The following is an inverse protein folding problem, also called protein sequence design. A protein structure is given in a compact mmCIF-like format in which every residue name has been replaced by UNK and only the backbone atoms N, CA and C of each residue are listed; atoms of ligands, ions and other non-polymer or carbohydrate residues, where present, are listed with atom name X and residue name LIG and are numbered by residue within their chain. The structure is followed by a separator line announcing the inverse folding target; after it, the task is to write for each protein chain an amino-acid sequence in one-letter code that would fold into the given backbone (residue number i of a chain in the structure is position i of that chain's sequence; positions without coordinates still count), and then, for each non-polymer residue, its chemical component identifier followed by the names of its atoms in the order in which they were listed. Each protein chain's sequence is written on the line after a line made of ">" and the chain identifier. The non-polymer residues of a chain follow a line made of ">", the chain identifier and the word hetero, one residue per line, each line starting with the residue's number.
data_IF_191564651212
#
_entry.id   IF_191564651212
#
_cell.length_a   1.000
_cell.length_b   1.000
_cell.length_c   1.000
_cell.angle_alpha   90.00
_cell.angle_beta   90.00
_cell.angle_gamma   90.00
#
_symmetry.space_group_name_H-M   'P 1'
#
loop_
_entity.id
_entity.type
_entity.pdbx_description
1 polymer ?
2 non-polymer ?
3 water ?
#
# COMPACT_ATOMS: atom_id res chain seq x y z
N UNK A 1 -3.02 6.52 -18.57
CA UNK A 1 -2.02 7.08 -19.52
C UNK A 1 -0.61 6.79 -18.97
N UNK A 2 -0.44 6.94 -17.65
CA UNK A 2 0.86 6.67 -17.03
C UNK A 2 0.99 5.16 -16.84
N UNK A 3 2.22 4.67 -16.77
CA UNK A 3 2.46 3.24 -16.61
C UNK A 3 2.01 2.69 -15.25
N UNK A 4 2.26 3.44 -14.18
CA UNK A 4 1.91 2.98 -12.84
C UNK A 4 0.83 3.81 -12.13
N UNK A 5 -0.21 3.12 -11.67
CA UNK A 5 -1.28 3.78 -10.94
C UNK A 5 -0.90 3.83 -9.47
N UNK A 6 -1.16 4.95 -8.81
CA UNK A 6 -0.81 5.12 -7.40
C UNK A 6 -2.04 5.51 -6.60
N UNK A 7 -2.55 4.59 -5.79
CA UNK A 7 -3.73 4.88 -4.98
C UNK A 7 -3.47 4.58 -3.52
N UNK A 8 -4.19 5.29 -2.65
CA UNK A 8 -4.03 5.11 -1.22
C UNK A 8 -5.32 5.38 -0.48
N UNK A 9 -5.34 4.96 0.78
CA UNK A 9 -6.46 5.19 1.66
C UNK A 9 -5.78 5.94 2.79
N UNK A 10 -6.48 6.83 3.49
CA UNK A 10 -5.86 7.59 4.58
C UNK A 10 -6.89 8.38 5.37
N UNK A 11 -6.70 8.46 6.68
CA UNK A 11 -7.64 9.21 7.52
C UNK A 11 -6.99 10.49 8.03
N UNK A 12 -5.77 10.38 8.56
CA UNK A 12 -5.10 11.56 9.07
C UNK A 12 -3.93 12.06 8.23
N UNK A 13 -3.91 11.69 6.95
CA UNK A 13 -2.87 12.14 6.04
C UNK A 13 -1.51 11.45 6.00
N UNK A 14 -1.22 10.56 6.95
CA UNK A 14 0.09 9.91 6.95
C UNK A 14 0.38 9.15 5.66
N UNK A 15 -0.56 8.28 5.28
CA UNK A 15 -0.40 7.46 4.08
C UNK A 15 -0.40 8.34 2.84
N UNK A 16 -1.19 9.41 2.86
CA UNK A 16 -1.24 10.34 1.73
C UNK A 16 0.13 10.98 1.50
N UNK A 17 0.77 11.44 2.57
CA UNK A 17 2.08 12.07 2.46
C UNK A 17 3.12 11.11 1.87
N UNK A 18 3.07 9.86 2.31
CA UNK A 18 3.98 8.84 1.81
C UNK A 18 3.73 8.64 0.31
N UNK A 19 2.46 8.53 -0.08
CA UNK A 19 2.14 8.35 -1.50
C UNK A 19 2.75 9.51 -2.30
N UNK A 20 2.65 10.72 -1.76
CA UNK A 20 3.22 11.89 -2.43
C UNK A 20 4.75 11.81 -2.51
N UNK A 21 5.39 11.37 -1.43
CA UNK A 21 6.85 11.23 -1.40
C UNK A 21 7.30 10.28 -2.51
N UNK A 22 6.52 9.23 -2.71
CA UNK A 22 6.83 8.24 -3.73
C UNK A 22 6.71 8.86 -5.12
N UNK A 23 5.62 9.58 -5.35
CA UNK A 23 5.40 10.21 -6.65
C UNK A 23 6.48 11.24 -6.96
N UNK A 24 6.92 11.97 -5.95
CA UNK A 24 7.95 13.00 -6.12
C UNK A 24 9.24 12.47 -6.74
N UNK A 25 9.43 11.15 -6.70
CA UNK A 25 10.64 10.54 -7.24
C UNK A 25 10.59 10.12 -8.70
N UNK A 26 9.41 10.16 -9.31
CA UNK A 26 9.32 9.72 -10.69
C UNK A 26 8.57 10.68 -11.61
N UNK A 27 8.84 10.58 -12.91
CA UNK A 27 8.20 11.45 -13.90
C UNK A 27 6.77 11.04 -14.20
N UNK A 28 5.97 11.99 -14.69
CA UNK A 28 4.57 11.75 -15.01
C UNK A 28 4.32 10.60 -15.98
N UNK A 29 5.31 10.28 -16.81
CA UNK A 29 5.15 9.20 -17.78
C UNK A 29 5.13 7.82 -17.12
N UNK A 30 6.02 7.62 -16.16
CA UNK A 30 6.09 6.33 -15.49
C UNK A 30 5.07 6.12 -14.37
N UNK A 31 4.70 7.18 -13.66
CA UNK A 31 3.75 7.05 -12.55
C UNK A 31 2.76 8.20 -12.45
N UNK A 32 1.51 7.89 -12.13
CA UNK A 32 0.47 8.92 -12.02
C UNK A 32 0.47 9.60 -10.65
N UNK A 33 -0.24 10.72 -10.56
CA UNK A 33 -0.34 11.45 -9.31
C UNK A 33 -1.09 10.58 -8.31
N UNK A 34 -0.71 10.65 -7.03
CA UNK A 34 -1.38 9.86 -6.00
C UNK A 34 -2.84 10.24 -5.87
N UNK A 35 -3.72 9.25 -5.79
CA UNK A 35 -5.14 9.53 -5.65
C UNK A 35 -5.77 8.69 -4.54
N UNK A 36 -6.60 9.33 -3.73
CA UNK A 36 -7.30 8.65 -2.65
C UNK A 36 -8.32 7.71 -3.31
N UNK A 37 -8.46 6.50 -2.80
CA UNK A 37 -9.41 5.56 -3.39
C UNK A 37 -10.85 6.07 -3.34
N UNK A 38 -11.16 6.98 -2.42
CA UNK A 38 -12.53 7.50 -2.37
C UNK A 38 -12.82 8.52 -3.48
N UNK A 39 -11.83 8.75 -4.35
CA UNK A 39 -11.97 9.68 -5.47
C UNK A 39 -11.81 8.92 -6.79
N UNK A 40 -11.40 7.65 -6.72
CA UNK A 40 -11.14 6.86 -7.92
C UNK A 40 -12.33 6.24 -8.65
N UNK A 41 -12.24 6.21 -9.98
CA UNK A 41 -13.26 5.62 -10.84
C UNK A 41 -12.81 4.21 -11.18
N UNK A 42 -13.75 3.26 -11.19
CA UNK A 42 -13.42 1.87 -11.48
C UNK A 42 -12.62 1.72 -12.78
N UNK A 43 -13.07 2.39 -13.83
CA UNK A 43 -12.40 2.32 -15.12
C UNK A 43 -11.00 2.93 -15.05
N UNK A 44 -10.87 4.01 -14.29
CA UNK A 44 -9.60 4.68 -14.13
C UNK A 44 -8.61 3.77 -13.39
N UNK A 45 -9.10 3.09 -12.37
CA UNK A 45 -8.30 2.18 -11.55
C UNK A 45 -7.91 0.92 -12.33
N UNK A 46 -8.85 0.41 -13.12
CA UNK A 46 -8.65 -0.81 -13.88
C UNK A 46 -7.74 -0.71 -15.10
N UNK A 47 -7.51 0.50 -15.59
CA UNK A 47 -6.67 0.69 -16.76
C UNK A 47 -5.19 0.34 -16.59
N UNK A 48 -4.62 0.66 -15.43
CA UNK A 48 -3.20 0.39 -15.16
C UNK A 48 -2.85 -1.09 -15.05
N UNK A 49 -1.69 -1.47 -15.58
CA UNK A 49 -1.24 -2.85 -15.48
C UNK A 49 -0.27 -2.96 -14.30
N UNK A 50 0.13 -1.81 -13.77
CA UNK A 50 1.04 -1.74 -12.62
C UNK A 50 0.41 -0.83 -11.56
N UNK A 51 0.32 -1.33 -10.34
CA UNK A 51 -0.28 -0.57 -9.25
C UNK A 51 0.55 -0.58 -7.97
N UNK A 52 0.70 0.59 -7.36
CA UNK A 52 1.38 0.74 -6.08
C UNK A 52 0.26 1.25 -5.18
N UNK A 53 -0.10 0.46 -4.17
CA UNK A 53 -1.20 0.78 -3.28
C UNK A 53 -0.79 0.90 -1.81
N UNK A 54 -1.25 1.96 -1.15
CA UNK A 54 -0.92 2.16 0.24
C UNK A 54 -2.14 2.24 1.14
N UNK A 55 -1.97 1.85 2.40
CA UNK A 55 -3.08 1.88 3.34
C UNK A 55 -2.62 1.78 4.78
N UNK A 56 -3.31 2.50 5.67
CA UNK A 56 -2.93 2.42 7.09
C UNK A 56 -3.83 1.31 7.65
N UNK A 57 -3.72 1.05 8.94
CA UNK A 57 -4.58 0.06 9.58
C UNK A 57 -5.33 0.84 10.67
N UNK A 58 -6.64 0.69 10.73
CA UNK A 58 -7.43 1.43 11.72
C UNK A 58 -8.40 0.54 12.50
N UNK A 59 -9.35 1.18 13.18
CA UNK A 59 -10.34 0.44 13.96
C UNK A 59 -9.68 -0.64 14.79
N UNK A 60 -9.96 -1.90 14.45
CA UNK A 60 -9.37 -3.03 15.15
C UNK A 60 -8.71 -3.89 14.08
N UNK A 61 -7.54 -3.47 13.62
CA UNK A 61 -6.84 -4.22 12.59
C UNK A 61 -7.59 -4.27 11.27
N UNK A 62 -8.44 -3.27 11.02
CA UNK A 62 -9.25 -3.21 9.81
C UNK A 62 -8.70 -2.29 8.72
N UNK A 63 -9.24 -2.43 7.51
CA UNK A 63 -8.88 -1.56 6.40
C UNK A 63 -9.54 -0.23 6.74
N UNK A 64 -9.01 0.89 6.22
CA UNK A 64 -9.66 2.16 6.55
C UNK A 64 -11.03 2.21 5.88
N UNK A 65 -11.99 2.81 6.57
CA UNK A 65 -13.34 2.95 6.05
C UNK A 65 -14.25 3.52 7.13
N UNK A 66 -15.53 3.71 6.83
CA UNK A 66 -16.45 4.24 7.82
C UNK A 66 -16.65 3.27 9.00
N UNK A 67 -16.61 1.97 8.74
CA UNK A 67 -16.77 1.00 9.82
C UNK A 67 -15.60 1.04 10.81
N UNK A 68 -14.49 1.68 10.40
CA UNK A 68 -13.31 1.78 11.26
C UNK A 68 -13.23 3.14 11.91
N UNK A 69 -14.29 3.93 11.71
CA UNK A 69 -14.39 5.27 12.25
C UNK A 69 -13.51 6.30 11.55
N UNK A 70 -13.28 6.07 10.26
CA UNK A 70 -12.51 7.01 9.46
C UNK A 70 -13.50 8.15 9.17
N UNK A 71 -13.01 9.36 8.98
CA UNK A 71 -13.89 10.48 8.69
C UNK A 71 -14.58 10.29 7.34
N UNK A 72 -13.93 9.57 6.43
CA UNK A 72 -14.48 9.34 5.10
C UNK A 72 -14.30 7.91 4.63
N UNK A 73 -15.07 7.54 3.61
CA UNK A 73 -14.98 6.21 3.03
C UNK A 73 -13.55 6.03 2.56
N UNK A 74 -13.12 4.77 2.42
CA UNK A 74 -11.77 4.48 1.98
C UNK A 74 -11.72 3.11 1.31
N UNK A 75 -10.70 2.31 1.62
CA UNK A 75 -10.57 0.98 1.02
C UNK A 75 -11.78 0.08 1.26
N UNK A 76 -12.30 0.10 2.48
CA UNK A 76 -13.46 -0.72 2.85
C UNK A 76 -14.58 -0.64 1.81
N UNK A 77 -14.97 0.58 1.48
CA UNK A 77 -16.05 0.80 0.53
C UNK A 77 -15.63 0.65 -0.92
N UNK A 78 -14.35 0.85 -1.20
CA UNK A 78 -13.88 0.77 -2.58
C UNK A 78 -13.73 -0.65 -3.14
N UNK A 79 -13.24 -1.58 -2.33
CA UNK A 79 -13.04 -2.94 -2.81
C UNK A 79 -14.28 -3.57 -3.46
N UNK A 80 -15.45 -3.48 -2.80
CA UNK A 80 -16.66 -4.07 -3.40
C UNK A 80 -16.89 -3.56 -4.82
N UNK A 81 -16.59 -2.29 -5.05
CA UNK A 81 -16.76 -1.67 -6.37
C UNK A 81 -15.90 -2.33 -7.45
N UNK A 82 -14.89 -3.10 -7.06
CA UNK A 82 -14.03 -3.75 -8.04
C UNK A 82 -13.88 -5.24 -7.76
N UNK A 83 -14.72 -5.75 -6.88
CA UNK A 83 -14.68 -7.16 -6.50
C UNK A 83 -14.93 -8.12 -7.66
N UNK A 84 -15.61 -7.66 -8.70
CA UNK A 84 -15.91 -8.51 -9.84
C UNK A 84 -14.87 -8.40 -10.96
N UNK A 85 -13.87 -7.54 -10.76
CA UNK A 85 -12.83 -7.36 -11.77
C UNK A 85 -11.73 -8.43 -11.69
N UNK A 86 -11.09 -8.71 -12.82
CA UNK A 86 -10.02 -9.70 -12.88
C UNK A 86 -8.69 -8.94 -12.96
N UNK A 87 -7.77 -9.28 -12.07
CA UNK A 87 -6.47 -8.61 -12.02
C UNK A 87 -5.31 -9.41 -12.60
N UNK A 88 -5.63 -10.46 -13.36
CA UNK A 88 -4.60 -11.29 -13.98
C UNK A 88 -3.75 -10.41 -14.90
N UNK A 89 -2.44 -10.65 -14.90
CA UNK A 89 -1.56 -9.85 -15.74
C UNK A 89 -1.15 -8.52 -15.13
N UNK A 90 -1.79 -8.12 -14.03
CA UNK A 90 -1.45 -6.86 -13.37
C UNK A 90 -0.44 -7.05 -12.23
N UNK A 91 0.57 -6.18 -12.17
CA UNK A 91 1.61 -6.25 -11.13
C UNK A 91 1.30 -5.24 -10.03
N UNK A 92 1.17 -5.71 -8.79
CA UNK A 92 0.83 -4.81 -7.69
C UNK A 92 1.80 -4.84 -6.51
N UNK A 93 2.13 -3.66 -5.99
CA UNK A 93 3.03 -3.53 -4.84
C UNK A 93 2.29 -2.76 -3.75
N UNK A 94 2.34 -3.28 -2.53
CA UNK A 94 1.64 -2.68 -1.40
C UNK A 94 2.53 -2.08 -0.32
N UNK A 95 2.12 -0.93 0.21
CA UNK A 95 2.85 -0.35 1.34
C UNK A 95 1.81 -0.05 2.41
N UNK A 96 2.18 -0.33 3.65
CA UNK A 96 1.25 -0.12 4.74
C UNK A 96 1.83 0.73 5.84
N UNK A 97 0.97 1.55 6.44
CA UNK A 97 1.36 2.40 7.54
C UNK A 97 0.72 1.79 8.78
N UNK A 98 1.42 1.86 9.90
CA UNK A 98 0.90 1.31 11.13
C UNK A 98 1.70 1.79 12.32
N UNK A 99 1.25 1.42 13.51
CA UNK A 99 1.90 1.81 14.76
C UNK A 99 2.24 0.53 15.52
N UNK A 100 3.47 0.06 15.37
CA UNK A 100 3.92 -1.19 16.01
C UNK A 100 3.98 -1.18 17.54
N UNK A 101 4.15 -0.01 18.14
CA UNK A 101 4.23 0.09 19.60
C UNK A 101 2.84 0.02 20.23
N UNK A 102 1.88 0.72 19.62
CA UNK A 102 0.52 0.75 20.15
C UNK A 102 -0.34 -0.44 19.76
N UNK A 103 -0.04 -1.06 18.62
CA UNK A 103 -0.83 -2.21 18.17
C UNK A 103 0.06 -3.41 17.81
N UNK A 104 0.88 -3.87 18.76
CA UNK A 104 1.80 -5.00 18.57
C UNK A 104 1.20 -6.32 18.10
N UNK A 105 -0.11 -6.48 18.22
CA UNK A 105 -0.76 -7.72 17.82
C UNK A 105 -1.49 -7.64 16.47
N UNK A 106 -1.53 -6.44 15.90
CA UNK A 106 -2.22 -6.22 14.63
C UNK A 106 -1.43 -5.24 13.75
N UNK A 107 -0.11 -5.25 13.88
CA UNK A 107 0.73 -4.34 13.11
C UNK A 107 0.51 -4.50 11.62
N UNK A 108 0.11 -3.40 10.98
CA UNK A 108 -0.18 -3.31 9.55
C UNK A 108 -1.01 -4.46 8.99
N UNK A 109 -1.99 -4.91 9.76
CA UNK A 109 -2.89 -5.99 9.33
C UNK A 109 -3.65 -5.64 8.05
N UNK A 110 -3.88 -4.35 7.82
CA UNK A 110 -4.59 -3.92 6.62
C UNK A 110 -3.93 -4.47 5.35
N UNK A 111 -2.61 -4.63 5.40
CA UNK A 111 -1.88 -5.18 4.26
C UNK A 111 -2.37 -6.57 3.87
N UNK A 112 -2.78 -7.37 4.85
CA UNK A 112 -3.27 -8.71 4.55
C UNK A 112 -4.55 -8.69 3.72
N UNK A 113 -5.50 -7.86 4.13
CA UNK A 113 -6.76 -7.77 3.42
C UNK A 113 -6.57 -7.28 2.00
N UNK A 114 -5.63 -6.36 1.81
CA UNK A 114 -5.36 -5.83 0.49
C UNK A 114 -4.70 -6.91 -0.36
N UNK A 115 -3.73 -7.59 0.22
CA UNK A 115 -3.01 -8.65 -0.48
C UNK A 115 -3.95 -9.79 -0.86
N UNK A 116 -4.75 -10.24 0.10
CA UNK A 116 -5.68 -11.33 -0.15
C UNK A 116 -6.65 -10.98 -1.27
N UNK A 117 -7.22 -9.78 -1.19
CA UNK A 117 -8.17 -9.32 -2.19
C UNK A 117 -7.64 -9.37 -3.63
N UNK A 118 -6.47 -8.79 -3.87
CA UNK A 118 -5.94 -8.78 -5.23
C UNK A 118 -5.30 -10.09 -5.63
N UNK A 119 -4.81 -10.83 -4.65
CA UNK A 119 -4.17 -12.11 -4.92
C UNK A 119 -5.24 -13.11 -5.39
N UNK A 120 -6.39 -13.09 -4.73
CA UNK A 120 -7.51 -13.97 -5.08
C UNK A 120 -8.04 -13.69 -6.47
N UNK A 121 -7.62 -12.57 -7.05
CA UNK A 121 -8.09 -12.20 -8.38
C UNK A 121 -7.00 -12.22 -9.45
N UNK A 122 -6.00 -13.08 -9.23
CA UNK A 122 -4.92 -13.25 -10.18
C UNK A 122 -3.82 -12.21 -10.31
N UNK A 123 -3.75 -11.26 -9.39
CA UNK A 123 -2.73 -10.22 -9.49
C UNK A 123 -1.36 -10.74 -9.07
N UNK A 124 -0.32 -10.21 -9.71
CA UNK A 124 1.05 -10.58 -9.38
C UNK A 124 1.51 -9.59 -8.31
N UNK A 125 1.65 -10.07 -7.08
CA UNK A 125 2.07 -9.22 -5.97
C UNK A 125 3.57 -9.31 -5.70
N UNK A 126 4.23 -8.16 -5.60
CA UNK A 126 5.67 -8.13 -5.33
C UNK A 126 5.94 -7.15 -4.18
N UNK A 127 7.19 -7.12 -3.72
CA UNK A 127 7.56 -6.20 -2.66
C UNK A 127 7.51 -6.68 -1.23
N UNK A 128 7.75 -7.97 -0.99
CA UNK A 128 7.73 -8.46 0.38
C UNK A 128 8.91 -7.81 1.10
N UNK A 129 8.74 -7.53 2.39
CA UNK A 129 9.77 -6.82 3.14
C UNK A 129 10.14 -7.52 4.45
N UNK A 130 11.45 -7.67 4.72
CA UNK A 130 11.93 -8.33 5.94
C UNK A 130 11.27 -7.74 7.18
N UNK A 131 10.81 -8.60 8.09
CA UNK A 131 10.14 -8.15 9.29
C UNK A 131 11.01 -8.01 10.54
N UNK A 132 12.30 -8.27 10.43
CA UNK A 132 13.17 -8.18 11.59
C UNK A 132 13.32 -6.79 12.21
N UNK A 133 13.34 -5.75 11.38
CA UNK A 133 13.52 -4.41 11.92
C UNK A 133 12.33 -3.79 12.62
N UNK A 134 11.33 -4.59 12.98
CA UNK A 134 10.13 -4.06 13.63
C UNK A 134 9.83 -4.74 14.96
N UNK A 135 9.25 -3.99 15.89
CA UNK A 135 8.91 -4.55 17.18
C UNK A 135 7.42 -4.80 17.27
N UNK A 136 7.02 -6.07 17.20
CA UNK A 136 5.61 -6.45 17.28
C UNK A 136 5.55 -7.91 17.72
N UNK A 137 4.36 -8.39 18.05
CA UNK A 137 4.21 -9.76 18.51
C UNK A 137 3.34 -10.60 17.59
N UNK A 138 2.45 -9.95 16.84
CA UNK A 138 1.62 -10.69 15.91
C UNK A 138 1.16 -9.81 14.77
N UNK A 139 0.87 -10.43 13.63
CA UNK A 139 0.41 -9.70 12.46
C UNK A 139 -0.05 -10.64 11.36
N UNK A 140 -1.17 -10.28 10.76
CA UNK A 140 -1.75 -11.04 9.67
C UNK A 140 -0.95 -10.75 8.40
N UNK A 141 -0.16 -9.68 8.42
CA UNK A 141 0.61 -9.26 7.25
C UNK A 141 2.00 -9.88 7.12
N UNK A 142 2.34 -10.80 8.01
CA UNK A 142 3.64 -11.45 7.98
C UNK A 142 3.56 -12.92 7.55
N UNK A 143 4.26 -13.27 6.48
CA UNK A 143 4.29 -14.63 5.97
C UNK A 143 5.76 -14.99 5.77
N UNK A 144 6.22 -16.02 6.48
CA UNK A 144 7.60 -16.48 6.38
C UNK A 144 8.62 -15.40 6.71
N UNK A 145 8.43 -14.73 7.83
CA UNK A 145 9.36 -13.70 8.24
C UNK A 145 9.37 -12.42 7.41
N UNK A 146 8.42 -12.25 6.50
CA UNK A 146 8.37 -11.03 5.68
C UNK A 146 6.95 -10.46 5.61
N UNK A 147 6.86 -9.13 5.58
CA UNK A 147 5.57 -8.45 5.47
C UNK A 147 5.12 -8.61 4.02
N UNK A 148 3.81 -8.74 3.81
CA UNK A 148 3.25 -8.90 2.46
C UNK A 148 3.55 -7.69 1.57
N UNK A 149 4.03 -6.62 2.18
CA UNK A 149 4.37 -5.42 1.43
C UNK A 149 5.28 -4.57 2.29
N UNK A 150 5.65 -3.37 1.85
CA UNK A 150 6.51 -2.51 2.67
C UNK A 150 5.76 -2.06 3.91
N UNK A 151 6.42 -2.11 5.06
CA UNK A 151 5.81 -1.67 6.31
C UNK A 151 6.48 -0.37 6.74
N UNK A 152 5.67 0.65 7.02
CA UNK A 152 6.20 1.93 7.46
C UNK A 152 5.50 2.32 8.74
N UNK A 153 6.23 3.00 9.61
CA UNK A 153 5.68 3.43 10.87
C UNK A 153 6.17 4.85 11.13
N UNK A 154 5.30 5.83 10.88
CA UNK A 154 5.66 7.23 11.08
C UNK A 154 5.49 7.65 12.54
N UNK A 155 4.88 6.78 13.34
CA UNK A 155 4.68 7.07 14.75
C UNK A 155 5.91 6.71 15.58
N UNK A 156 6.59 5.62 15.20
CA UNK A 156 7.75 5.16 15.95
C UNK A 156 9.06 5.06 15.16
N UNK A 157 8.98 4.91 13.84
CA UNK A 157 10.20 4.81 13.03
C UNK A 157 10.19 5.77 11.85
N UNK A 158 9.78 7.02 12.08
CA UNK A 158 9.74 8.02 11.01
C UNK A 158 11.10 8.22 10.36
N UNK A 159 12.15 8.21 11.18
CA UNK A 159 13.52 8.41 10.70
C UNK A 159 13.98 7.36 9.68
N UNK A 160 13.32 6.21 9.66
CA UNK A 160 13.68 5.12 8.74
C UNK A 160 12.92 5.14 7.42
N UNK A 161 11.90 5.98 7.32
CA UNK A 161 11.11 6.00 6.10
C UNK A 161 11.87 6.32 4.82
N UNK A 162 12.77 7.31 4.85
CA UNK A 162 13.52 7.62 3.62
C UNK A 162 14.31 6.41 3.09
N UNK A 163 15.10 5.78 3.94
CA UNK A 163 15.88 4.63 3.46
C UNK A 163 14.98 3.46 3.04
N UNK A 164 13.85 3.28 3.72
CA UNK A 164 12.93 2.21 3.38
C UNK A 164 12.25 2.43 2.02
N UNK A 165 11.89 3.67 1.70
CA UNK A 165 11.27 3.94 0.41
C UNK A 165 12.30 3.79 -0.70
N UNK A 166 13.53 4.23 -0.45
CA UNK A 166 14.55 4.10 -1.46
C UNK A 166 14.83 2.62 -1.72
N UNK A 167 14.98 1.85 -0.64
CA UNK A 167 15.26 0.43 -0.77
C UNK A 167 14.10 -0.37 -1.34
N UNK A 168 12.88 -0.08 -0.89
CA UNK A 168 11.70 -0.80 -1.35
C UNK A 168 11.37 -0.49 -2.80
N UNK A 169 11.41 0.79 -3.17
CA UNK A 169 11.13 1.16 -4.54
C UNK A 169 12.17 0.52 -5.46
N UNK A 170 13.41 0.40 -4.98
CA UNK A 170 14.46 -0.22 -5.78
C UNK A 170 14.17 -1.71 -5.93
N UNK A 171 13.53 -2.29 -4.93
CA UNK A 171 13.19 -3.71 -4.97
C UNK A 171 12.12 -4.01 -6.03
N UNK A 172 11.13 -3.14 -6.15
CA UNK A 172 10.07 -3.37 -7.13
C UNK A 172 10.37 -2.65 -8.44
N UNK A 173 11.56 -2.07 -8.54
CA UNK A 173 11.94 -1.34 -9.74
C UNK A 173 12.01 -2.25 -10.96
N UNK A 174 12.57 -3.44 -10.79
CA UNK A 174 12.69 -4.38 -11.90
C UNK A 174 11.31 -4.65 -12.50
N UNK A 175 10.39 -5.15 -11.68
CA UNK A 175 9.04 -5.45 -12.13
C UNK A 175 8.33 -4.23 -12.72
N UNK A 176 8.49 -3.08 -12.08
CA UNK A 176 7.83 -1.85 -12.51
C UNK A 176 8.56 -0.98 -13.51
N UNK A 177 9.84 -1.25 -13.75
CA UNK A 177 10.59 -0.44 -14.70
C UNK A 177 10.79 0.98 -14.20
N UNK A 178 11.21 1.10 -12.94
CA UNK A 178 11.43 2.41 -12.33
C UNK A 178 12.92 2.73 -12.27
N UNK A 179 13.23 4.02 -12.24
CA UNK A 179 14.61 4.47 -12.14
C UNK A 179 14.65 5.50 -11.01
N UNK A 180 15.29 5.14 -9.91
CA UNK A 180 15.38 6.01 -8.75
C UNK A 180 16.30 7.21 -8.94
N UNK A 181 15.96 8.35 -8.31
CA UNK A 181 16.76 9.57 -8.40
C UNK A 181 18.08 9.32 -7.67
N UNK A 182 19.12 10.03 -8.07
CA UNK A 182 20.43 9.87 -7.45
C UNK A 182 20.47 10.50 -6.05
X LIG B 1 -1.68 0.49 13.30
X LIG B 1 -1.45 -0.87 13.13
X LIG B 1 -0.38 -1.27 12.69
X LIG B 1 -2.43 -1.79 13.46
X LIG B 1 -3.66 -1.38 13.98
X LIG B 1 -4.57 -2.21 14.17
X LIG B 1 -3.89 -0.02 14.13
X LIG B 1 -5.10 0.42 14.62
X LIG B 1 -5.28 1.76 14.84
X LIG B 1 -6.41 2.31 15.40
X LIG B 1 -6.78 3.63 15.71
X LIG B 1 -8.05 4.02 16.40
X LIG B 1 -5.75 4.56 15.37
X LIG B 1 -5.87 6.06 15.62
X LIG B 1 -4.54 4.09 14.78
X LIG B 1 -4.30 2.71 14.51
X LIG B 1 -3.12 2.28 13.93
X LIG B 1 -2.89 0.92 13.78
X LIG B 1 -2.04 3.24 13.51
X LIG B 1 -2.29 3.93 12.18
X LIG B 1 -2.49 3.01 11.13
X LIG B 1 -1.11 4.84 11.89
X LIG B 1 -1.11 5.87 12.85
X LIG B 1 -1.07 5.45 10.48
X LIG B 1 0.13 6.18 10.37
X LIG B 1 -2.27 6.35 10.19
X LIG B 1 -2.33 6.56 8.80
X LIG B 1 -3.23 7.75 8.14
X LIG B 1 -2.96 7.66 6.69
X LIG B 1 -4.67 7.47 8.49
X LIG B 1 -2.73 9.05 8.73
#
# INVERSE_FOLDING_TARGET
>A
MAKIGLFFGSDTGTTRKIAKQIKDMFDDEVMAKPLNVNRADVADFMAYDFLILGTPTLGDGQLPGLSANAASESWEEFLPRIADQDFSGKTIALFGLGDQVTYPLEFVNALFFLHEFFSDRGANVVGRWPAKGYGFEDSLAVVEGEFLGLALDQDNQAALTPERLKGWLSLIAADFGLVLPA
>B hetero
1 FMN N1 C2 O2 N3 C4 O4 C4A N5 C5A C6 C7 C7M C8 C8M C9 C9A N10 C10 C1' C2' O2' C3' O3' C4' O4' C5' O5' P O1P O2P O3P
#
